data_IF_211126918187
#
_entry.id   IF_211126918187
#
_cell.length_a   1.000
_cell.length_b   1.000
_cell.length_c   1.000
_cell.angle_alpha   90.00
_cell.angle_beta   90.00
_cell.angle_gamma   90.00
#
_symmetry.space_group_name_H-M   'P 1'
#
loop_
_entity.id
_entity.type
_entity.pdbx_description
1 polymer ?
#
# COMPACT_ATOMS: atom_id res chain seq x y z
N UNK A 1 -20.85 -9.14 -3.84
CA UNK A 1 -20.43 -8.25 -3.27
C UNK A 1 -19.02 -7.92 -3.09
N UNK A 2 -18.44 -8.75 -3.87
CA UNK A 2 -17.14 -9.25 -4.16
C UNK A 2 -15.76 -9.04 -5.26
N UNK A 3 -16.73 -8.43 -6.14
CA UNK A 3 -15.96 -7.55 -7.48
C UNK A 3 -15.24 -6.62 -7.75
N UNK A 4 -15.65 -5.49 -6.66
CA UNK A 4 -14.75 -4.51 -6.61
C UNK A 4 -13.93 -4.41 -5.79
N UNK A 5 -13.87 -4.74 -4.96
CA UNK A 5 -13.02 -4.95 -3.81
C UNK A 5 -12.34 -5.80 -3.06
N UNK A 6 -10.75 -5.58 -2.82
CA UNK A 6 -9.83 -6.50 -2.31
C UNK A 6 -9.92 -6.28 -0.75
N UNK A 7 -10.33 -7.12 -0.37
CA UNK A 7 -9.98 -7.07 1.39
C UNK A 7 -8.87 -8.19 2.01
N UNK A 8 -7.30 -7.54 2.57
CA UNK A 8 -6.57 -8.31 3.59
C UNK A 8 -6.43 -8.09 4.75
N UNK A 9 -6.49 -8.86 5.61
CA UNK A 9 -5.81 -8.67 6.91
C UNK A 9 -4.94 -9.25 8.03
N UNK A 10 -4.00 -9.07 8.18
CA UNK A 10 -2.35 -9.25 8.63
C UNK A 10 -2.46 -8.99 10.12
N UNK A 11 -1.39 -9.77 11.15
CA UNK A 11 -1.42 -9.41 12.26
C UNK A 11 0.49 -9.83 12.27
N UNK A 12 1.02 -8.52 12.92
CA UNK A 12 1.77 -8.33 12.73
C UNK A 12 2.96 -8.30 14.21
N UNK A 13 4.13 -8.78 14.54
CA UNK A 13 4.55 -8.52 15.99
C UNK A 13 5.50 -7.03 15.78
N UNK A 14 4.76 -6.27 16.09
CA UNK A 14 5.27 -4.82 16.02
C UNK A 14 5.28 -3.76 17.20
N UNK A 15 4.87 -2.23 16.95
CA UNK A 15 4.24 -1.15 17.63
C UNK A 15 3.85 -0.78 16.38
N UNK A 16 2.40 0.34 16.89
CA UNK A 16 1.45 1.08 16.07
C UNK A 16 2.54 1.84 15.74
N UNK A 17 3.58 2.75 16.24
CA UNK A 17 4.31 3.83 15.69
C UNK A 17 4.99 3.08 14.93
N UNK A 18 6.13 1.61 14.63
CA UNK A 18 6.88 1.37 13.89
C UNK A 18 5.68 0.82 12.63
N UNK A 19 4.97 0.19 13.02
CA UNK A 19 3.97 0.08 11.56
C UNK A 19 3.39 1.34 10.40
N UNK A 20 2.83 2.51 11.98
CA UNK A 20 2.95 3.78 10.86
C UNK A 20 4.29 4.08 9.97
N UNK A 21 4.97 4.33 10.58
CA UNK A 21 6.58 4.95 9.71
C UNK A 21 6.72 3.92 8.95
N UNK A 22 6.59 2.39 9.09
CA UNK A 22 7.09 1.74 7.61
C UNK A 22 6.21 2.03 6.79
N UNK A 23 4.76 2.08 7.07
CA UNK A 23 3.84 2.81 5.68
C UNK A 23 4.10 4.42 4.81
N UNK A 24 5.02 5.04 5.63
CA UNK A 24 5.01 6.23 5.14
C UNK A 24 6.49 6.78 5.12
N UNK A 25 6.96 5.87 5.48
CA UNK A 25 8.18 6.43 5.18
C UNK A 25 9.08 5.61 4.04
N UNK A 26 9.84 6.54 3.31
CA UNK A 26 10.25 6.16 1.98
C UNK A 26 11.60 4.85 2.65
N UNK A 27 12.35 5.33 3.40
CA UNK A 27 13.22 4.41 3.49
C UNK A 27 12.83 2.35 3.85
N UNK A 28 11.79 2.48 4.78
CA UNK A 28 11.28 1.54 4.75
C UNK A 28 10.04 0.96 4.05
N UNK A 29 9.44 1.78 2.92
CA UNK A 29 8.70 1.54 1.68
C UNK A 29 9.80 0.49 0.77
N UNK A 30 11.25 1.61 0.44
CA UNK A 30 12.03 0.81 -0.43
C UNK A 30 12.20 -0.96 -0.04
N UNK A 31 12.41 -1.05 1.20
CA UNK A 31 12.08 -2.57 1.67
C UNK A 31 11.58 -3.54 1.34
N UNK A 32 10.34 -3.15 1.56
CA UNK A 32 8.93 -4.12 1.28
C UNK A 32 8.15 -3.80 0.29
N UNK A 33 8.33 -2.46 -0.37
CA UNK A 33 7.21 -2.56 -1.84
C UNK A 33 8.27 -2.42 -2.54
N UNK A 34 8.53 -3.78 -2.99
CA UNK A 34 9.44 -4.18 -4.39
C UNK A 34 10.77 -2.65 -4.82
N UNK A 35 10.99 -2.34 -3.78
CA UNK A 35 12.21 -1.45 -4.41
C UNK A 35 11.81 -0.05 -4.83
N UNK A 36 10.07 0.10 -4.71
CA UNK A 36 9.25 1.09 -4.68
C UNK A 36 10.02 1.81 -3.46
N UNK A 37 9.26 3.64 -3.88
CA UNK A 37 8.29 3.93 -2.39
C UNK A 37 7.81 5.22 -2.71
N UNK A 38 7.43 5.50 -1.70
CA UNK A 38 5.83 6.23 -1.82
C UNK A 38 6.42 7.66 -1.45
N UNK A 39 5.75 8.99 -2.27
CA UNK A 39 6.24 10.15 -1.57
C UNK A 39 4.68 10.86 -2.13
N UNK A 40 4.71 11.78 -0.68
CA UNK A 40 3.41 12.59 -0.10
C UNK A 40 4.30 13.55 1.27
N UNK A 41 3.69 14.73 1.09
CA UNK A 41 3.72 15.56 2.24
C UNK A 41 2.85 14.68 3.52
N UNK A 42 2.08 13.95 3.11
CA UNK A 42 1.34 13.09 4.53
C UNK A 42 0.42 14.17 5.27
N UNK A 43 -0.39 14.78 4.40
CA UNK A 43 -1.67 15.50 4.74
C UNK A 43 -2.86 15.27 4.19
N UNK A 44 -4.05 15.47 4.36
CA UNK A 44 -5.37 15.36 3.74
C UNK A 44 -5.20 16.31 2.34
N UNK A 45 -5.58 16.11 1.38
CA UNK A 45 -5.59 16.95 0.16
C UNK A 45 -4.07 17.05 -0.40
N UNK A 46 -2.88 16.43 0.15
CA UNK A 46 -1.71 16.01 -0.27
C UNK A 46 -1.41 14.81 -1.73
N UNK A 47 -0.72 15.38 -2.70
CA UNK A 47 -0.34 14.52 -3.60
C UNK A 47 -0.24 13.21 -3.29
N UNK A 48 0.12 12.32 -3.53
CA UNK A 48 0.46 11.18 -3.12
C UNK A 48 1.12 10.26 -4.96
N UNK A 49 2.17 9.58 -4.40
CA UNK A 49 3.16 8.77 -5.64
C UNK A 49 3.44 8.09 -5.22
N UNK A 50 3.24 6.64 -5.69
CA UNK A 50 4.05 5.18 -5.89
C UNK A 50 5.20 5.22 -7.04
N UNK A 51 6.60 5.26 -6.70
CA UNK A 51 7.62 5.32 -7.62
C UNK A 51 8.39 4.58 -7.78
N UNK A 52 7.86 3.68 -8.97
CA UNK A 52 9.07 2.59 -9.71
C UNK A 52 10.62 2.65 -9.04
N UNK A 53 11.77 1.89 -8.99
CA UNK A 53 13.04 1.98 -8.80
C UNK A 53 13.75 2.84 -9.68
N UNK A 54 13.12 2.43 -10.75
CA UNK A 54 14.02 3.17 -12.13
C UNK A 54 13.06 4.64 -12.57
N UNK A 55 12.49 5.29 -11.50
CA UNK A 55 11.54 6.62 -11.10
C UNK A 55 10.48 7.18 -11.72
N UNK A 56 10.07 6.14 -12.62
CA UNK A 56 8.83 5.98 -13.33
C UNK A 56 7.19 6.09 -12.10
N UNK A 57 6.39 7.08 -12.32
CA UNK A 57 5.24 6.77 -11.38
C UNK A 57 4.64 4.98 -11.59
N UNK A 58 4.79 4.71 -11.13
CA UNK A 58 3.56 3.24 -10.87
C UNK A 58 2.28 3.88 -10.64
N UNK A 59 1.69 4.46 -9.94
CA UNK A 59 0.43 4.74 -9.34
C UNK A 59 0.70 6.69 -8.75
N UNK A 60 -0.82 7.09 -9.00
CA UNK A 60 -0.61 8.41 -8.36
C UNK A 60 -2.12 8.60 -7.66
N UNK A 61 -2.16 9.97 -6.68
CA UNK A 61 -3.54 10.24 -6.49
C UNK A 61 -3.24 11.37 -5.17
N UNK A 62 -3.77 10.88 -4.09
CA UNK A 62 -4.17 12.38 -3.06
C UNK A 62 -4.98 11.21 -1.67
N UNK A 63 -4.03 11.28 -0.44
CA UNK A 63 -4.43 11.94 0.78
C UNK A 63 -5.52 11.92 1.05
N UNK A 64 -6.86 11.14 0.91
CA UNK A 64 -7.94 11.58 1.47
C UNK A 64 -8.48 11.84 2.86
N UNK A 65 -7.86 10.37 3.87
CA UNK A 65 -8.06 11.04 5.04
C UNK A 65 -6.16 10.25 6.00
N UNK A 66 -5.96 10.95 7.14
CA UNK A 66 -4.97 10.43 7.88
C UNK A 66 -4.89 10.61 8.87
N UNK A 67 -4.88 9.59 9.89
CA UNK A 67 -4.68 9.69 11.56
C UNK A 67 -3.51 8.95 11.38
N UNK A 68 -2.42 8.98 12.26
CA UNK A 68 -1.32 8.57 12.63
C UNK A 68 -1.62 8.15 14.24
N UNK A 69 -1.67 6.74 14.72
CA UNK A 69 -1.22 5.57 13.85
C UNK A 69 -2.34 4.60 13.28
N UNK A 70 -3.31 5.38 12.97
CA UNK A 70 -4.45 4.58 13.09
C UNK A 70 -4.93 4.33 12.10
N UNK A 71 -5.55 5.03 10.79
CA UNK A 71 -5.96 5.04 10.04
C UNK A 71 -5.03 5.89 8.62
N UNK A 72 -5.27 5.26 7.60
CA UNK A 72 -4.91 5.78 6.05
C UNK A 72 -5.77 5.71 4.80
N UNK A 73 -6.26 6.54 3.93
CA UNK A 73 -7.29 7.03 2.92
C UNK A 73 -6.41 7.07 1.99
N UNK A 74 -5.98 6.64 1.03
CA UNK A 74 -5.72 6.96 -0.59
C UNK A 74 -6.30 6.51 -1.26
N UNK A 75 -6.56 8.02 -2.00
CA UNK A 75 -6.91 7.88 -3.68
C UNK A 75 -6.10 7.59 -4.39
N UNK A 76 -6.24 6.36 -5.58
CA UNK A 76 -5.23 5.67 -5.85
C UNK A 76 -5.90 5.14 -7.57
N UNK A 77 -5.04 5.82 -8.02
CA UNK A 77 -5.33 5.48 -9.74
C UNK A 77 -4.22 4.92 -10.30
N UNK A 78 -3.80 3.60 -11.07
CA UNK A 78 -2.08 3.59 -12.00
C UNK A 78 -2.14 4.19 -12.90
N UNK A 79 -1.08 4.47 -13.14
CA UNK A 79 -0.19 5.07 -14.25
C UNK A 79 0.43 4.57 -15.09
N UNK A 80 0.54 3.00 -14.78
CA UNK A 80 1.63 2.39 -15.51
C UNK A 80 0.97 1.81 -16.68
N UNK A 81 -0.33 1.00 -16.80
CA UNK A 81 -1.11 0.31 -16.78
C UNK A 81 -2.16 1.14 -17.84
N UNK A 82 -2.29 1.72 -19.26
CA UNK A 82 -2.84 2.58 -20.11
C UNK A 82 -4.75 2.01 -19.80
N UNK A 83 -4.95 0.56 -19.97
CA UNK A 83 -6.19 0.32 -19.91
C UNK A 83 -6.83 0.38 -18.49
N UNK A 84 -5.73 0.22 -16.93
CA UNK A 84 -6.15 0.05 -16.20
C UNK A 84 -6.20 1.77 -15.64
N UNK A 85 -5.67 2.56 -16.05
CA UNK A 85 -5.63 4.61 -16.01
C UNK A 85 -6.90 4.69 -16.44
N UNK A 86 -7.87 4.15 -17.44
CA UNK A 86 -8.43 4.94 -18.22
C UNK A 86 -10.02 4.29 -17.09
N UNK A 87 -9.68 3.29 -17.08
CA UNK A 87 -10.78 3.18 -14.96
C UNK A 87 -11.09 4.26 -13.75
N UNK A 88 -9.92 4.49 -13.77
CA UNK A 88 -9.89 6.40 -12.76
C UNK A 88 -9.99 5.60 -11.73
N UNK A 89 -10.05 6.22 -10.44
CA UNK A 89 -9.72 6.23 -9.62
C UNK A 89 -10.48 5.21 -8.58
N UNK A 90 -9.71 4.41 -7.35
CA UNK A 90 -9.82 3.24 -6.73
C UNK A 90 -9.49 4.62 -5.55
N UNK A 91 -9.91 3.53 -4.33
CA UNK A 91 -9.61 3.82 -2.69
C UNK A 91 -8.93 3.14 -2.26
N UNK A 92 -7.87 3.00 -1.41
CA UNK A 92 -7.14 2.15 -0.28
C UNK A 92 -7.01 2.52 0.93
N UNK A 93 -7.25 2.13 2.04
CA UNK A 93 -7.78 1.73 3.51
C UNK A 93 -6.97 1.42 4.41
N UNK A 94 -5.96 1.79 4.79
CA UNK A 94 -5.42 0.65 5.47
C UNK A 94 -5.64 1.48 7.12
N UNK A 95 -6.48 0.40 7.87
CA UNK A 95 -6.57 0.24 9.48
C UNK A 95 -5.63 -0.37 10.25
N UNK A 96 -4.82 0.46 11.09
CA UNK A 96 -4.29 -0.25 11.97
C UNK A 96 -4.71 -0.27 13.39
N UNK A 97 -4.90 -1.23 14.29
CA UNK A 97 -5.55 -1.78 15.33
C UNK A 97 -4.54 -2.66 16.38
N UNK A 98 -4.45 -1.84 17.46
CA UNK A 98 -3.52 -3.14 18.37
C UNK A 98 -4.10 -4.27 19.04
N UNK A 99 -4.03 -5.57 18.91
CA UNK A 99 -4.21 -6.97 19.26
C UNK A 99 -3.30 -7.38 19.76
N UNK A 100 -3.02 -7.35 21.26
CA UNK A 100 -2.38 -7.24 22.70
C UNK A 100 -0.71 -7.23 22.28
N UNK A 101 0.07 -8.06 22.03
CA UNK A 101 1.66 -7.84 21.52
C UNK A 101 1.53 -7.48 19.96
N UNK A 102 0.12 -7.79 19.37
CA UNK A 102 0.51 -7.72 17.56
C UNK A 102 -0.29 -6.53 17.44
N UNK A 103 -0.37 -6.11 15.95
CA UNK A 103 -0.73 -4.95 15.59
C UNK A 103 -1.90 -5.82 13.89
N UNK A 104 -2.67 -5.26 14.34
CA UNK A 104 -3.71 -5.58 12.98
C UNK A 104 -3.54 -4.90 12.42
N UNK A 105 -2.88 -5.22 11.21
CA UNK A 105 -3.82 -4.43 9.91
C UNK A 105 -4.54 -4.64 8.96
N UNK A 106 -5.09 -4.10 8.60
CA UNK A 106 -6.29 -4.38 7.58
C UNK A 106 -6.25 -3.62 6.49
N UNK A 107 -6.08 -4.16 4.95
CA UNK A 107 -6.05 -3.54 3.75
C UNK A 107 -7.36 -3.92 3.24
N UNK A 108 -8.20 -2.10 2.58
CA UNK A 108 -8.97 -2.54 1.80
C UNK A 108 -8.99 -1.58 0.73
N UNK A 109 -8.96 -2.11 -0.60
CA UNK A 109 -8.70 -1.82 -1.67
C UNK A 109 -10.08 -1.87 -2.60
N UNK A 110 -10.73 -1.24 -2.97
CA UNK A 110 -12.07 -0.93 -3.47
C UNK A 110 -12.28 0.52 -4.65
N UNK A 111 -13.19 -0.29 -5.32
CA UNK A 111 -13.84 0.62 -6.71
C UNK A 111 -15.16 1.06 -6.22
N UNK A 112 -15.75 2.68 -7.02
CA UNK A 112 -17.46 2.23 -6.69
C UNK A 112 -17.61 1.94 -8.03
N UNK A 113 -17.20 1.05 -9.18
CA UNK A 113 -17.62 0.36 -10.35
C UNK A 113 -16.67 -0.86 -10.36
N UNK A 114 -16.95 -1.92 -11.48
CA UNK A 114 -16.23 -2.53 -12.29
C UNK A 114 -15.05 -1.97 -12.05
N UNK A 115 -13.69 -2.51 -12.29
CA UNK A 115 -12.42 -1.59 -12.28
C UNK A 115 -11.46 -2.71 -12.08
N UNK A 116 -10.33 -2.93 -13.66
CA UNK A 116 -9.63 -3.61 -13.96
C UNK A 116 -8.27 -3.73 -12.84
N UNK A 117 -7.74 -2.28 -11.80
CA UNK A 117 -7.10 -2.93 -10.86
C UNK A 117 -7.44 -3.70 -9.78
N UNK A 118 -8.65 -3.88 -9.82
CA UNK A 118 -9.03 -4.47 -8.23
C UNK A 118 -8.39 -6.26 -8.23
N UNK A 119 -8.72 -6.93 -9.57
CA UNK A 119 -7.79 -8.31 -8.99
C UNK A 119 -6.28 -8.19 -10.05
N UNK A 120 -6.00 -6.70 -9.82
CA UNK A 120 -4.15 -6.79 -10.15
C UNK A 120 -3.84 -6.76 -8.84
N UNK A 121 -4.22 -5.90 -7.91
CA UNK A 121 -3.94 -5.30 -6.49
C UNK A 121 -4.47 -6.64 -5.20
N UNK A 122 -5.26 -7.78 -5.95
CA UNK A 122 -5.50 -8.88 -5.21
C UNK A 122 -4.02 -9.61 -5.14
N UNK A 123 -3.43 -9.87 -6.50
CA UNK A 123 -1.79 -10.49 -7.00
C UNK A 123 -1.11 -9.73 -6.52
N UNK A 124 -1.10 -8.33 -5.77
CA UNK A 124 -0.05 -7.64 -5.59
C UNK A 124 0.24 -7.32 -3.51
N UNK A 125 -0.67 -7.30 -3.33
CA UNK A 125 -1.26 -6.65 -1.58
C UNK A 125 -0.58 -7.94 -0.85
N UNK A 126 -1.23 -9.42 -1.26
CA UNK A 126 -0.50 -10.22 -0.43
C UNK A 126 1.18 -10.68 -0.22
N UNK A 127 1.52 -10.03 -1.09
CA UNK A 127 3.09 -10.43 -1.25
C UNK A 127 3.62 -9.03 -0.74
N UNK A 128 3.43 -7.65 -0.68
CA UNK A 128 3.88 -6.44 -0.31
C UNK A 128 3.58 -6.63 1.37
N UNK A 129 2.74 -6.79 1.47
CA UNK A 129 2.05 -7.31 3.46
C UNK A 129 2.66 -8.57 4.01
N UNK A 130 2.90 -9.31 3.26
CA UNK A 130 3.91 -10.19 3.63
C UNK A 130 5.33 -9.76 3.44
N UNK A 131 5.73 -9.22 2.51
CA UNK A 131 7.33 -8.50 2.86
C UNK A 131 7.44 -7.68 3.81
N UNK A 132 6.57 -6.69 4.48
CA UNK A 132 5.92 -5.77 5.22
C UNK A 132 6.28 -6.33 6.48
N UNK A 133 5.32 -7.67 6.85
CA UNK A 133 5.51 -8.24 8.12
C UNK A 133 6.99 -8.77 8.25
N UNK A 134 7.56 -9.14 7.27
CA UNK A 134 9.22 -9.95 7.13
C UNK A 134 10.23 -8.94 8.10
N UNK A 135 9.68 -7.67 6.99
CA UNK A 135 10.66 -6.63 7.81
C UNK A 135 10.58 -6.37 9.16
N UNK A 136 9.56 -6.22 9.68
CA UNK A 136 8.85 -5.68 10.69
C UNK A 136 9.31 -6.63 11.72
N UNK A 137 9.21 -8.17 11.50
CA UNK A 137 9.46 -9.20 12.73
C UNK A 137 11.13 -9.33 12.30
N UNK A 138 11.51 -9.26 11.53
CA UNK A 138 13.05 -10.04 11.29
C UNK A 138 14.06 -8.75 11.16
N UNK A 139 13.43 -7.93 10.89
CA UNK A 139 14.46 -6.66 9.80
C UNK A 139 15.01 -6.80 8.28
N UNK A 140 14.46 -7.56 7.82
CA UNK A 140 14.68 -7.96 6.22
C UNK A 140 13.13 -8.14 5.43
N UNK A 141 13.33 -7.38 4.32
CA UNK A 141 11.94 -7.54 3.40
C UNK A 141 11.99 -8.61 2.43
N UNK A 142 11.34 -9.15 1.74
CA UNK A 142 11.57 -9.94 -0.01
C UNK A 142 12.52 -9.02 -0.54
N UNK A 143 13.82 -9.57 -1.00
CA UNK A 143 14.31 -8.90 -1.96
C UNK A 143 13.78 -10.10 -3.16
N UNK A 144 13.40 -9.23 -3.59
CA UNK A 144 12.99 -9.56 -5.29
C UNK A 144 13.99 -9.36 -6.50
N UNK A 145 14.56 -10.11 -6.89
CA UNK A 145 15.56 -10.01 -8.17
C UNK A 145 14.54 -9.18 -9.29
N UNK A 146 15.09 -7.85 -9.90
CA UNK A 146 14.19 -7.22 -10.82
C UNK A 146 13.35 -8.49 -12.29
N UNK A 147 12.58 -8.03 -12.41
CA UNK A 147 11.87 -9.55 -13.69
C UNK A 147 12.23 -9.30 -14.61
N UNK A 148 13.39 -9.88 -15.12
CA UNK A 148 13.52 -10.15 -16.39
C UNK A 148 12.09 -9.64 -17.51
N UNK A 149 12.25 -8.43 -18.28
CA UNK A 149 11.66 -7.87 -19.23
C UNK A 149 11.17 -9.04 -20.19
#
# INVERSE_FOLDING_TARGET
MSENSFVYVTYIRTTPEKLWEALTDPEFNRRFFLSSHQESDWKVGSSWKLIFPDGRVADSGEILEIEPPKRLVIKWRNEWMPEVKEDGYTRCTFTIEPDGELMKLAVVHEADGPHRLIPNVSKGWPLVLASLKSLLETGKGFERPPSKG
#
